data_IF_451804183698
#
_entry.id   IF_451804183698
#
_cell.length_a   1.000
_cell.length_b   1.000
_cell.length_c   1.000
_cell.angle_alpha   90.00
_cell.angle_beta   90.00
_cell.angle_gamma   90.00
#
_symmetry.space_group_name_H-M   'P 1'
#
loop_
_entity.id
_entity.type
_entity.pdbx_description
1 polymer ?
#
# COMPACT_ATOMS: atom_id res chain seq x y z
N UNK A 1 15.27 14.35 -1.16
CA UNK A 1 14.30 15.08 -0.55
C UNK A 1 13.72 14.28 0.16
N UNK A 2 13.41 14.52 1.50
CA UNK A 2 12.88 13.91 2.40
C UNK A 2 10.88 13.84 2.22
N UNK A 3 10.47 12.66 2.07
CA UNK A 3 8.92 12.37 1.89
C UNK A 3 7.99 13.00 3.47
N UNK A 4 9.03 12.39 4.67
CA UNK A 4 8.67 12.98 6.11
C UNK A 4 8.17 11.69 6.64
N UNK A 5 7.77 11.26 7.72
CA UNK A 5 7.15 10.68 8.36
C UNK A 5 6.00 9.39 8.18
N UNK A 6 5.47 8.79 8.40
CA UNK A 6 4.62 8.05 8.35
C UNK A 6 3.37 8.12 9.28
N UNK A 7 3.35 8.71 9.93
CA UNK A 7 2.47 9.54 11.21
C UNK A 7 1.93 11.18 10.10
N UNK A 8 2.99 11.82 9.50
CA UNK A 8 2.42 12.37 8.30
C UNK A 8 1.84 12.13 7.26
N UNK A 9 2.39 11.17 6.74
CA UNK A 9 1.70 10.76 5.73
C UNK A 9 -0.03 10.13 6.07
N UNK A 10 -0.17 9.67 7.29
CA UNK A 10 -1.58 9.07 7.34
C UNK A 10 -2.50 10.32 7.33
N UNK A 11 -2.04 11.29 7.26
CA UNK A 11 -3.18 13.08 7.15
C UNK A 11 -2.66 13.31 6.20
N UNK A 12 -2.21 12.87 5.27
CA UNK A 12 -2.29 13.60 3.85
C UNK A 12 -2.87 12.78 2.75
N UNK A 13 -3.47 13.70 1.92
CA UNK A 13 -3.94 12.94 0.77
C UNK A 13 -3.19 12.55 -0.69
N UNK A 14 -3.86 11.17 -1.56
CA UNK A 14 -3.13 11.38 -2.76
C UNK A 14 -3.18 12.55 -3.68
N UNK A 15 -1.98 12.84 -4.50
CA UNK A 15 -2.17 13.53 -5.48
C UNK A 15 -2.22 13.41 -6.61
N UNK A 16 -2.68 14.02 -8.11
CA UNK A 16 -2.39 13.16 -9.24
C UNK A 16 -1.20 13.20 -9.31
N UNK A 17 -0.64 12.09 -9.80
CA UNK A 17 0.33 11.94 -10.18
C UNK A 17 0.77 11.50 -12.00
N UNK A 18 1.85 13.03 -12.16
CA UNK A 18 2.14 13.35 -13.94
C UNK A 18 3.85 12.47 -14.20
N UNK A 19 3.29 12.11 -15.51
CA UNK A 19 4.94 11.49 -15.55
C UNK A 19 5.60 12.94 -15.84
N UNK A 20 7.55 11.80 -15.96
CA UNK A 20 8.46 13.08 -15.48
C UNK A 20 8.86 13.52 -14.25
N UNK A 21 8.35 13.01 -13.06
CA UNK A 21 8.73 13.33 -11.95
C UNK A 21 9.64 11.91 -11.26
N UNK A 22 10.52 11.83 -10.80
CA UNK A 22 11.33 10.71 -10.23
C UNK A 22 10.49 9.79 -9.43
N UNK A 23 10.94 8.53 -9.52
CA UNK A 23 10.34 8.19 -8.16
C UNK A 23 11.11 8.04 -6.77
N UNK A 24 10.83 7.55 -5.89
CA UNK A 24 11.45 8.00 -5.03
C UNK A 24 12.20 6.32 -4.94
N UNK A 25 13.90 6.97 -4.07
CA UNK A 25 14.54 5.87 -4.63
C UNK A 25 14.78 4.90 -3.58
N UNK A 26 15.44 3.64 -3.61
CA UNK A 26 15.40 2.89 -2.87
C UNK A 26 15.61 3.04 -1.06
N UNK A 27 16.69 3.78 -1.66
CA UNK A 27 17.21 4.27 0.33
C UNK A 27 15.79 5.27 0.84
N UNK A 28 14.92 5.94 0.10
CA UNK A 28 13.96 6.17 1.08
C UNK A 28 12.70 5.45 1.17
N UNK A 29 12.52 4.54 0.21
CA UNK A 29 11.35 3.55 0.13
C UNK A 29 11.97 3.07 1.24
N UNK A 30 13.28 2.07 1.72
CA UNK A 30 13.72 1.03 2.71
C UNK A 30 13.61 2.54 4.34
N UNK A 31 13.92 3.48 3.98
CA UNK A 31 13.41 4.46 5.12
C UNK A 31 11.89 4.06 5.74
N UNK A 32 11.56 4.59 4.63
CA UNK A 32 9.73 4.32 5.50
C UNK A 32 9.31 3.54 5.67
N UNK A 33 9.82 1.91 4.74
CA UNK A 33 9.35 0.61 5.02
C UNK A 33 9.17 0.21 6.81
N UNK A 34 10.76 0.92 6.90
CA UNK A 34 10.90 1.12 8.63
C UNK A 34 9.96 0.79 9.59
N UNK A 35 9.05 1.51 9.07
CA UNK A 35 7.70 2.49 9.96
C UNK A 35 6.41 1.67 9.44
N UNK A 36 6.39 0.82 8.46
CA UNK A 36 5.31 0.37 7.79
C UNK A 36 5.70 -1.43 8.05
N UNK A 37 5.49 -1.50 9.23
CA UNK A 37 5.80 -2.85 9.35
C UNK A 37 5.06 -4.08 8.35
N UNK A 38 5.43 -5.00 8.09
CA UNK A 38 4.87 -6.02 6.98
C UNK A 38 4.39 -5.73 5.85
N UNK A 39 5.08 -4.66 5.18
CA UNK A 39 5.12 -4.03 4.02
C UNK A 39 7.06 -4.05 3.29
N UNK A 40 7.02 -4.66 1.99
CA UNK A 40 7.91 -4.80 1.68
C UNK A 40 8.56 -4.33 0.13
N UNK A 41 9.38 -4.01 0.05
CA UNK A 41 10.15 -3.58 -1.54
C UNK A 41 10.34 -4.83 -2.05
N UNK A 42 9.84 -4.46 -3.57
CA UNK A 42 10.03 -5.69 -4.34
C UNK A 42 10.77 -5.63 -4.86
N UNK A 43 11.69 -6.53 -5.43
CA UNK A 43 13.00 -6.97 -5.92
C UNK A 43 13.50 -5.67 -6.74
N UNK A 44 12.76 -5.53 -7.85
CA UNK A 44 13.22 -4.45 -8.90
C UNK A 44 12.90 -2.87 -7.75
N UNK A 45 12.26 -2.96 -6.69
CA UNK A 45 12.46 -1.72 -6.40
C UNK A 45 10.93 -0.95 -7.05
N UNK A 46 10.31 -1.92 -7.35
CA UNK A 46 9.05 -0.53 -7.82
C UNK A 46 8.07 -0.42 -7.43
N UNK A 47 8.01 -1.10 -6.55
CA UNK A 47 6.29 -1.90 -5.30
C UNK A 47 6.78 -2.29 -4.47
N UNK A 48 5.86 -1.54 -3.47
CA UNK A 48 5.72 -2.50 -2.24
C UNK A 48 4.39 -3.21 -1.95
N UNK A 49 4.91 -4.30 -1.64
CA UNK A 49 3.97 -5.12 -0.74
C UNK A 49 4.00 -5.78 0.61
N UNK A 50 2.39 -6.02 1.07
CA UNK A 50 2.01 -6.71 2.22
C UNK A 50 1.39 -8.24 1.82
N UNK A 51 1.27 -8.88 2.70
CA UNK A 51 0.52 -9.80 2.99
C UNK A 51 -0.11 -10.21 3.80
N UNK A 52 -0.95 -10.77 4.17
CA UNK A 52 -2.10 -11.05 5.51
C UNK A 52 -2.78 -12.45 5.08
N UNK A 53 -2.63 -13.21 5.97
CA UNK A 53 -3.46 -14.74 6.01
C UNK A 53 -4.63 -14.38 7.31
N UNK A 54 -5.93 -14.42 6.40
CA UNK A 54 -7.43 -13.99 7.28
C UNK A 54 -7.81 -14.84 7.36
N UNK A 55 -8.76 -14.81 8.52
CA UNK A 55 -9.60 -15.85 8.90
C UNK A 55 -10.75 -16.50 8.13
N UNK A 56 -11.34 -16.13 7.35
CA UNK A 56 -11.78 -16.91 5.53
C UNK A 56 -12.07 -15.94 4.51
N UNK A 57 -12.40 -16.40 3.73
CA UNK A 57 -12.99 -15.60 2.34
C UNK A 57 -13.90 -14.61 2.56
N UNK A 58 -14.76 -14.59 3.15
CA UNK A 58 -15.62 -13.14 3.74
C UNK A 58 -14.77 -12.09 3.82
N UNK A 59 -13.79 -12.70 5.11
CA UNK A 59 -12.55 -11.41 5.82
C UNK A 59 -12.18 -11.18 4.73
N UNK A 60 -11.54 -11.88 3.60
CA UNK A 60 -10.60 -11.12 2.68
C UNK A 60 -11.82 -10.06 1.69
N UNK A 61 -12.62 -10.78 1.12
CA UNK A 61 -13.69 -9.78 0.45
C UNK A 61 -14.31 -8.47 1.27
N UNK A 62 -14.45 -8.59 2.31
CA UNK A 62 -14.88 -7.26 3.50
C UNK A 62 -13.37 -6.59 3.54
N UNK A 63 -12.28 -6.96 3.40
CA UNK A 63 -11.44 -6.11 3.50
C UNK A 63 -10.79 -5.61 2.30
N UNK A 64 -11.25 -6.37 1.18
CA UNK A 64 -10.97 -5.98 -0.26
C UNK A 64 -11.84 -4.50 -0.35
N UNK A 65 -13.39 -4.87 0.11
CA UNK A 65 -14.00 -3.61 -0.03
C UNK A 65 -13.86 -2.45 0.85
N UNK A 66 -13.04 -2.25 1.45
CA UNK A 66 -12.59 -1.14 2.66
C UNK A 66 -11.88 -1.17 1.82
N UNK A 67 -10.36 -1.77 1.08
CA UNK A 67 -9.57 -1.27 0.95
C UNK A 67 -9.67 -0.23 -0.59
N UNK A 68 -11.15 -0.77 -1.45
CA UNK A 68 -11.84 -0.39 -2.91
C UNK A 68 -12.27 1.10 -2.35
N UNK A 69 -12.48 0.78 -0.72
CA UNK A 69 -13.48 2.24 -1.03
C UNK A 69 -12.11 3.32 -0.73
N UNK A 70 -11.50 2.95 0.30
CA UNK A 70 -9.82 3.80 0.43
C UNK A 70 -9.38 4.09 -0.99
N UNK A 71 -9.36 3.16 -2.19
CA UNK A 71 -8.64 3.63 -3.15
C UNK A 71 -9.42 4.79 -4.21
N UNK A 72 -10.93 4.41 -3.87
CA UNK A 72 -11.66 5.43 -4.82
C UNK A 72 -11.39 6.65 -4.24
N UNK A 73 -11.46 6.76 -2.72
CA UNK A 73 -11.50 8.04 -2.23
C UNK A 73 -9.85 8.89 -2.42
N UNK A 74 -8.96 8.27 -2.52
CA UNK A 74 -7.47 8.72 -2.96
C UNK A 74 -7.15 8.70 -3.79
N UNK A 75 -7.93 8.49 -4.83
CA UNK A 75 -7.58 8.16 -6.37
C UNK A 75 -6.16 7.70 -6.72
N UNK A 76 -5.87 6.47 -6.25
CA UNK A 76 -4.97 5.85 -6.14
C UNK A 76 -4.72 4.52 -5.78
N UNK A 77 -5.09 3.46 -7.06
CA UNK A 77 -5.48 2.35 -7.21
C UNK A 77 -4.24 1.09 -6.89
N UNK A 78 -4.46 -0.07 -5.55
CA UNK A 78 -3.39 -0.78 -6.11
C UNK A 78 -4.23 -2.10 -6.31
N UNK A 79 -3.12 -2.66 -7.17
CA UNK A 79 -3.61 -4.40 -6.95
C UNK A 79 -3.55 -5.39 -6.10
N UNK A 80 -4.52 -6.24 -6.09
CA UNK A 80 -5.02 -6.61 -5.24
C UNK A 80 -4.96 -8.11 -5.40
N UNK A 81 -4.94 -9.21 -4.71
CA UNK A 81 -4.48 -10.55 -4.76
C UNK A 81 -5.18 -11.60 -3.89
N UNK A 82 -5.78 -12.06 -4.30
CA UNK A 82 -6.82 -13.15 -3.18
C UNK A 82 -6.40 -14.63 -3.47
N UNK A 83 -5.54 -15.20 -2.81
CA UNK A 83 -4.92 -17.04 -3.59
C UNK A 83 -5.20 -17.66 -2.41
N UNK A 84 -5.87 -18.86 -2.79
CA UNK A 84 -6.31 -19.74 -2.00
C UNK A 84 -7.10 -19.68 -0.61
N UNK A 85 -8.12 -19.16 -1.17
CA UNK A 85 -9.13 -18.28 -1.13
C UNK A 85 -9.37 -17.25 0.45
N UNK A 86 -7.81 -17.35 1.71
CA UNK A 86 -7.62 -16.56 2.53
C UNK A 86 -6.66 -15.67 2.31
N UNK A 87 -5.55 -16.04 1.48
CA UNK A 87 -3.77 -15.38 1.58
C UNK A 87 -4.27 -13.88 0.59
N UNK A 88 -4.05 -12.83 1.57
CA UNK A 88 -4.64 -11.47 1.12
C UNK A 88 -2.72 -10.96 0.51
N UNK A 89 -2.93 -10.79 -0.36
CA UNK A 89 -2.06 -9.76 -0.61
C UNK A 89 -1.88 -8.42 -1.36
N UNK A 90 -1.17 -7.14 -1.35
CA UNK A 90 -1.60 -5.85 -2.14
C UNK A 90 -0.40 -5.59 -2.44
N UNK A 91 -0.20 -5.02 -3.06
CA UNK A 91 0.84 -4.21 -4.31
C UNK A 91 0.48 -3.05 -4.44
N UNK A 92 1.44 -2.01 -4.35
CA UNK A 92 1.43 -0.28 -4.56
C UNK A 92 2.77 0.05 -5.56
N UNK A 93 1.98 0.77 -6.45
CA UNK A 93 3.04 1.40 -7.36
C UNK A 93 2.13 2.23 -8.09
N UNK A 94 2.94 3.46 -8.90
CA UNK A 94 2.63 4.71 -9.29
C UNK A 94 2.74 4.44 -10.61
N UNK A 95 1.92 4.00 -11.70
CA UNK A 95 2.10 3.37 -13.10
C UNK A 95 2.49 5.17 -14.25
N UNK A 96 2.30 5.98 -13.59
CA UNK A 96 2.55 7.11 -14.31
C UNK A 96 4.31 7.37 -13.96
N UNK A 97 4.71 6.86 -13.39
CA UNK A 97 6.13 7.46 -13.51
C UNK A 97 7.00 6.02 -13.29
N UNK A 98 6.24 4.84 -13.50
CA UNK A 98 6.66 3.39 -13.09
C UNK A 98 7.68 3.06 -12.20
N UNK A 99 7.44 3.45 -10.91
CA UNK A 99 8.05 3.11 -9.57
C UNK A 99 6.67 3.84 -8.51
N UNK A 100 7.88 3.94 -7.33
CA UNK A 100 6.60 4.29 -6.14
C UNK A 100 7.28 6.08 -6.25
N UNK A 101 5.84 6.59 -6.02
CA UNK A 101 5.50 8.02 -5.06
C UNK A 101 5.01 7.84 -3.46
N UNK A 102 5.19 9.14 -3.12
CA UNK A 102 4.29 9.33 -2.03
C UNK A 102 3.21 8.87 -1.66
N UNK A 103 2.48 8.88 -3.23
CA UNK A 103 0.60 8.62 -3.00
C UNK A 103 0.93 6.97 -2.52
N UNK A 104 1.82 5.98 -2.70
CA UNK A 104 2.63 4.26 -2.54
C UNK A 104 2.47 4.47 -0.96
N UNK A 105 3.01 5.19 -0.47
CA UNK A 105 3.24 5.41 1.19
C UNK A 105 2.02 5.94 1.52
N UNK A 106 1.14 6.87 1.33
CA UNK A 106 -0.19 7.30 1.83
C UNK A 106 -0.61 6.31 2.24
N UNK A 107 -1.13 5.85 1.03
CA UNK A 107 -2.04 4.59 0.75
C UNK A 107 -2.08 3.26 1.64
N UNK A 108 -0.32 2.95 1.88
CA UNK A 108 0.20 1.76 2.59
C UNK A 108 -0.29 2.34 3.80
N UNK A 109 0.02 3.43 4.37
CA UNK A 109 -0.15 3.71 5.60
C UNK A 109 -1.72 3.81 6.15
N UNK A 110 -2.75 4.29 5.46
CA UNK A 110 -3.79 4.17 6.06
C UNK A 110 -4.63 2.36 5.57
N UNK A 111 -4.30 2.20 4.60
CA UNK A 111 -4.77 0.59 4.62
C UNK A 111 -3.98 -0.01 5.61
N UNK A 112 -3.25 0.70 6.59
CA UNK A 112 -3.00 -0.43 7.88
C UNK A 112 -3.74 0.24 8.62
N UNK A 113 -4.43 1.09 8.61
CA UNK A 113 -5.66 1.47 9.76
C UNK A 113 -7.11 0.57 9.48
N UNK A 114 -7.05 -0.04 8.26
CA UNK A 114 -7.86 -0.32 8.19
C UNK A 114 -8.74 -1.82 8.86
N UNK A 115 -9.35 -2.10 9.55
CA UNK A 115 -10.22 -3.16 10.14
C UNK A 115 -9.67 -4.64 9.13
N UNK A 116 -9.18 -5.61 9.66
CA UNK A 116 -8.80 -7.18 9.35
C UNK A 116 -8.92 -8.03 10.17
N UNK A 117 -9.87 -9.35 9.53
CA UNK A 117 -9.65 -10.11 10.50
C UNK A 117 -8.80 -11.15 10.56
N UNK A 118 -7.82 -11.47 11.11
CA UNK A 118 -6.32 -12.28 11.09
C UNK A 118 -7.18 -13.45 11.25
N UNK A 119 -6.53 -14.58 10.32
CA UNK A 119 -6.22 -15.76 10.97
C UNK A 119 -6.43 -16.51 12.69
N UNK A 120 -5.74 -15.73 13.11
CA UNK A 120 -5.52 -16.67 14.32
C UNK A 120 -5.77 -15.06 15.66
N UNK A 121 -7.20 -14.53 15.12
CA UNK A 121 -7.72 -13.44 16.07
C UNK A 121 -9.08 -14.04 16.25
#
# INVERSE_FOLDING_TARGET
>A
MSIGTIEELKTKKCQPCEGGVPPVPREEAERLLKDLAGWELTEDGKRIRREWTVKHFMAAIDFFNLVAELAEDEGHHPDLHLVGYRNVAIELWTHAIGGLSENDFITAAKIDELPIKLKDT
#
